data_IF_007665659141
#
_entry.id   IF_007665659141
#
_cell.length_a   1.000
_cell.length_b   1.000
_cell.length_c   1.000
_cell.angle_alpha   90.00
_cell.angle_beta   90.00
_cell.angle_gamma   90.00
#
_symmetry.space_group_name_H-M   'P 1'
#
loop_
_entity.id
_entity.type
_entity.pdbx_description
1 polymer ?
#
# COMPACT_ATOMS: atom_id res chain seq x y z
N UNK A 1 24.17 -21.32 -11.51
CA UNK A 1 22.51 -21.65 -11.54
C UNK A 1 21.82 -20.84 -10.44
N UNK A 2 21.19 -19.76 -10.62
CA UNK A 2 20.34 -19.10 -9.86
C UNK A 2 18.97 -19.77 -9.56
N UNK A 3 18.47 -19.75 -8.65
CA UNK A 3 16.82 -20.14 -8.77
C UNK A 3 15.81 -19.20 -9.01
N UNK A 4 15.24 -19.87 -10.42
CA UNK A 4 14.03 -18.52 -10.95
C UNK A 4 12.98 -18.63 -9.61
N UNK A 5 12.86 -17.99 -9.23
CA UNK A 5 11.23 -16.89 -8.73
C UNK A 5 10.59 -17.77 -7.82
N UNK A 6 10.90 -17.97 -6.92
CA UNK A 6 9.62 -17.78 -5.34
C UNK A 6 9.57 -16.17 -5.41
N UNK A 7 7.88 -15.81 -6.31
CA UNK A 7 7.54 -14.73 -6.37
C UNK A 7 7.24 -13.83 -5.56
N UNK A 8 8.63 -13.55 -5.14
CA UNK A 8 8.93 -12.44 -3.78
C UNK A 8 7.33 -11.41 -3.58
N UNK A 9 6.58 -11.83 -2.87
CA UNK A 9 5.61 -11.39 -1.99
C UNK A 9 5.85 -9.93 -2.01
N UNK A 10 5.36 -8.39 -2.44
CA UNK A 10 5.93 -7.05 -2.31
C UNK A 10 5.71 -7.00 -0.67
N UNK A 11 6.50 -6.39 -0.18
CA UNK A 11 7.10 -5.62 1.37
C UNK A 11 5.68 -4.80 1.32
N UNK A 12 5.00 -4.79 1.65
CA UNK A 12 3.33 -3.91 1.90
C UNK A 12 3.83 -3.05 2.65
N UNK A 13 4.55 -2.91 3.73
CA UNK A 13 4.83 -1.35 4.49
C UNK A 13 5.76 -1.07 3.35
N UNK A 14 6.67 -1.12 2.93
CA UNK A 14 7.65 -0.15 1.75
C UNK A 14 7.02 0.08 1.05
N UNK A 15 5.62 -0.45 0.08
CA UNK A 15 5.49 -0.24 -0.26
C UNK A 15 4.23 1.01 -0.35
N UNK A 16 3.42 1.38 0.23
CA UNK A 16 2.23 2.15 0.93
C UNK A 16 3.54 3.36 1.33
N UNK A 17 4.81 3.27 1.87
CA UNK A 17 5.32 4.55 2.64
C UNK A 17 6.17 5.00 0.93
N UNK A 18 6.24 4.43 -0.03
CA UNK A 18 6.60 4.81 -1.28
C UNK A 18 5.75 5.55 -1.90
N UNK A 19 4.68 5.30 -1.49
CA UNK A 19 3.06 5.94 -2.44
C UNK A 19 3.12 7.44 -1.38
N UNK A 20 3.33 7.10 -0.04
CA UNK A 20 2.80 8.22 0.90
C UNK A 20 3.93 9.40 0.94
N UNK A 21 5.50 8.28 0.65
CA UNK A 21 6.69 9.91 0.40
C UNK A 21 6.25 10.94 -1.17
N UNK A 22 5.54 9.85 -2.25
CA UNK A 22 5.06 10.76 -2.88
C UNK A 22 4.09 11.88 -3.34
N UNK A 23 3.29 11.99 -1.76
CA UNK A 23 2.76 12.97 -1.60
C UNK A 23 3.14 14.32 -1.33
N UNK A 24 2.91 15.28 -1.58
CA UNK A 24 2.73 16.83 -0.81
C UNK A 24 2.30 17.03 0.26
N UNK A 25 2.12 15.92 1.38
CA UNK A 25 1.38 16.03 2.54
C UNK A 25 2.12 15.65 3.59
N UNK A 26 2.39 16.34 4.71
CA UNK A 26 2.58 15.35 6.13
C UNK A 26 2.16 13.92 6.30
N UNK A 27 3.07 13.46 7.21
CA UNK A 27 2.18 11.94 7.58
C UNK A 27 1.14 12.15 8.57
N UNK A 28 1.14 13.25 9.12
CA UNK A 28 -0.23 13.85 10.25
C UNK A 28 -1.01 14.13 9.73
N UNK A 29 -0.97 15.05 8.06
CA UNK A 29 -2.14 15.23 7.65
C UNK A 29 -2.64 13.84 6.63
N UNK A 30 -1.92 12.73 6.16
CA UNK A 30 -2.21 11.49 5.52
C UNK A 30 -3.28 10.57 6.99
N UNK A 31 -2.58 10.50 8.14
CA UNK A 31 -3.31 9.93 9.06
C UNK A 31 -4.10 10.20 9.45
N UNK A 32 -4.78 11.70 9.58
CA UNK A 32 -5.95 12.32 9.49
C UNK A 32 -6.93 12.12 8.48
N UNK A 33 -6.58 11.94 7.47
CA UNK A 33 -7.61 11.49 6.18
C UNK A 33 -7.68 10.00 6.21
N UNK A 34 -6.87 9.23 6.99
CA UNK A 34 -7.05 7.83 6.70
C UNK A 34 -7.60 7.45 8.50
N UNK A 35 -8.21 8.70 9.23
CA UNK A 35 -8.79 8.40 10.00
C UNK A 35 -8.21 7.46 11.20
N UNK A 36 -6.99 7.73 11.47
CA UNK A 36 -5.80 6.94 12.03
C UNK A 36 -5.42 8.02 13.21
N UNK A 37 -4.82 7.35 14.52
CA UNK A 37 -3.48 8.01 15.30
C UNK A 37 -2.49 7.51 14.53
N UNK A 38 -1.52 9.28 14.51
CA UNK A 38 -0.66 8.86 13.56
C UNK A 38 0.65 8.46 14.03
N UNK A 39 0.80 8.06 15.42
CA UNK A 39 1.76 7.06 15.90
C UNK A 39 1.53 5.53 15.28
N UNK A 40 0.06 5.06 14.98
CA UNK A 40 -0.54 4.21 14.29
C UNK A 40 0.40 4.13 13.06
N UNK A 41 0.08 5.28 12.64
CA UNK A 41 0.56 4.98 11.00
C UNK A 41 2.00 4.99 10.44
N UNK A 42 2.84 5.01 11.56
CA UNK A 42 4.56 5.06 11.90
C UNK A 42 4.19 3.09 11.76
N UNK A 43 3.94 2.65 12.91
CA UNK A 43 3.88 1.45 12.70
C UNK A 43 3.40 0.24 11.77
N UNK A 44 3.14 0.91 10.65
CA UNK A 44 3.00 0.21 9.27
C UNK A 44 3.96 0.05 8.53
N UNK A 45 4.98 1.24 8.82
CA UNK A 45 6.32 0.87 8.25
C UNK A 45 7.80 -0.07 8.35
N UNK A 46 7.79 -0.76 7.10
CA UNK A 46 8.37 -1.43 7.68
C UNK A 46 7.57 -3.26 7.96
N UNK A 47 5.94 -3.47 8.01
CA UNK A 47 5.21 -4.56 8.08
C UNK A 47 5.18 -5.38 6.82
N UNK A 48 5.97 -6.27 7.15
CA UNK A 48 5.46 -7.54 5.89
C UNK A 48 4.65 -7.53 4.97
N UNK A 49 3.14 -7.40 6.10
CA UNK A 49 1.86 -8.10 5.63
C UNK A 49 1.33 -6.73 5.96
N UNK A 50 0.00 -5.95 5.46
CA UNK A 50 -0.83 -4.97 6.21
C UNK A 50 -2.28 -5.74 5.99
N UNK A 51 -2.87 -5.30 7.19
CA UNK A 51 -4.42 -5.04 7.06
C UNK A 51 -5.41 -4.68 5.90
N UNK A 52 -6.35 -5.38 5.35
CA UNK A 52 -6.70 -4.78 4.10
C UNK A 52 -7.55 -3.23 4.52
N UNK A 53 -8.18 -3.57 5.69
CA UNK A 53 -8.41 -1.99 6.21
C UNK A 53 -7.35 -0.67 5.82
N UNK A 54 -5.84 -0.85 6.13
CA UNK A 54 -5.39 -0.05 5.98
C UNK A 54 -4.74 0.65 4.50
N UNK A 55 -4.97 -0.46 3.51
CA UNK A 55 -4.84 -0.57 1.96
C UNK A 55 -6.30 0.31 1.56
N UNK A 56 -7.29 -0.14 2.19
CA UNK A 56 -8.56 0.69 1.84
C UNK A 56 -8.63 2.18 2.18
N UNK A 57 -8.23 2.60 3.57
CA UNK A 57 -8.28 3.94 4.32
C UNK A 57 -7.24 4.44 2.90
N UNK A 58 -6.21 4.00 3.29
CA UNK A 58 -4.86 5.22 2.61
C UNK A 58 -5.29 5.10 1.02
N UNK A 59 -5.65 4.10 0.66
CA UNK A 59 -6.53 4.53 -1.11
C UNK A 59 -6.89 5.18 -1.04
N UNK A 60 -7.75 5.44 0.06
CA UNK A 60 -8.97 6.63 -0.28
C UNK A 60 -8.23 8.22 0.16
N UNK A 61 -7.35 8.02 1.33
CA UNK A 61 -6.87 9.48 1.66
C UNK A 61 -5.90 9.73 0.85
N UNK A 62 -5.29 9.21 -0.33
CA UNK A 62 -4.67 9.48 -1.30
C UNK A 62 -5.61 9.63 -2.69
N UNK A 63 -6.46 8.95 -2.84
CA UNK A 63 -7.64 9.23 -3.78
C UNK A 63 -6.36 8.12 -5.57
N UNK A 64 -5.53 7.04 -4.73
CA UNK A 64 -5.33 6.04 -5.31
C UNK A 64 -5.77 4.76 -5.20
N UNK A 65 -5.68 3.76 -5.93
CA UNK A 65 -5.86 2.50 -6.02
C UNK A 65 -4.98 1.55 -5.94
N UNK A 66 -4.51 2.14 -4.43
CA UNK A 66 -3.29 1.03 -3.99
C UNK A 66 -3.24 -0.68 -4.26
N UNK A 67 -4.28 -1.30 -4.17
CA UNK A 67 -4.77 -2.55 -4.21
C UNK A 67 -4.67 -3.03 -5.35
N UNK A 68 -5.43 -1.94 -6.34
CA UNK A 68 -4.84 -2.57 -8.03
C UNK A 68 -3.45 -2.06 -8.54
N UNK A 69 -2.66 -1.71 -8.03
CA UNK A 69 -1.66 -1.13 -8.83
C UNK A 69 -0.73 -2.16 -7.77
N UNK A 70 -0.79 -2.88 -6.72
CA UNK A 70 -0.29 -4.41 -5.97
C UNK A 70 -0.96 -5.53 -7.29
N UNK A 71 -1.46 -5.22 -7.16
CA UNK A 71 -2.78 -6.56 -8.35
C UNK A 71 -1.54 -6.08 -9.75
N UNK A 72 -1.36 -5.14 -10.72
CA UNK A 72 -0.20 -5.17 -11.37
C UNK A 72 0.62 -5.65 -11.54
N UNK A 73 1.28 -6.03 -10.14
CA UNK A 73 2.75 -6.42 -10.07
C UNK A 73 2.85 -8.11 -10.12
N UNK A 74 1.35 -8.42 -9.98
CA UNK A 74 0.96 -10.15 -10.05
C UNK A 74 1.41 -10.00 -11.91
N UNK A 75 0.79 -9.36 -12.75
CA UNK A 75 1.34 -9.70 -13.44
C UNK A 75 -0.11 -10.50 -14.43
N UNK A 76 -0.90 -10.49 -13.92
CA UNK A 76 -2.57 -10.80 -14.23
C UNK A 76 -3.66 -10.30 -14.53
N UNK A 77 -3.97 -9.59 -15.63
CA UNK A 77 -4.87 -8.67 -15.62
C UNK A 77 -6.22 -9.10 -15.05
N UNK A 78 -6.65 -8.18 -14.56
CA UNK A 78 -8.15 -8.21 -13.93
C UNK A 78 -9.25 -7.80 -14.62
N UNK A 79 -9.92 -8.45 -15.04
CA UNK A 79 -11.40 -8.24 -15.95
C UNK A 79 -12.09 -7.94 -15.11
N UNK A 80 -13.38 -6.54 -14.98
CA UNK A 80 -14.31 -6.37 -14.50
C UNK A 80 -15.52 -6.90 -15.55
N UNK A 81 -16.58 -7.81 -14.54
CA UNK A 81 -17.36 -8.19 -15.24
C UNK A 81 -18.11 -7.62 -15.26
N UNK A 82 -19.13 -6.63 -16.54
CA UNK A 82 -20.06 -6.21 -16.99
C UNK A 82 -21.46 -6.51 -16.25
#
# INVERSE_FOLDING_TARGET
MAKKDDAQFPHNGTYIMKAVDAERRTYSEIAERMNVHPTSFQQYRGRYSLQMSIWWRLSRALNRNLIAEIGDLLGIPYETRS
#
